data_IF_995970492252
#
_entry.id   IF_995970492252
#
_cell.length_a   1.000
_cell.length_b   1.000
_cell.length_c   1.000
_cell.angle_alpha   90.00
_cell.angle_beta   90.00
_cell.angle_gamma   90.00
#
_symmetry.space_group_name_H-M   'P 1'
#
loop_
_entity.id
_entity.type
_entity.pdbx_description
1 polymer ?
#
# COMPACT_ATOMS: atom_id res chain seq x y z
N UNK A 1 20.59 -7.32 -3.11
CA UNK A 1 19.72 -6.72 -1.91
C UNK A 1 18.80 -5.55 -1.84
N UNK A 2 17.85 -5.95 -1.37
CA UNK A 2 15.86 -4.91 -1.97
C UNK A 2 16.16 -3.73 -0.34
N UNK A 3 16.24 -2.79 -0.99
CA UNK A 3 15.69 -1.20 0.09
C UNK A 3 13.97 -1.62 0.05
N UNK A 4 13.47 -1.18 1.73
CA UNK A 4 12.41 -0.96 1.76
C UNK A 4 12.20 0.24 2.64
N UNK A 5 11.72 0.79 2.26
CA UNK A 5 11.13 2.55 2.57
C UNK A 5 10.09 2.36 3.74
N UNK A 6 10.05 1.59 4.97
CA UNK A 6 9.05 2.00 5.94
C UNK A 6 8.68 3.31 6.25
N UNK A 7 8.38 2.94 7.73
CA UNK A 7 7.76 4.20 8.41
C UNK A 7 6.95 4.75 7.78
N UNK A 8 5.74 4.83 7.32
CA UNK A 8 4.48 5.06 6.70
C UNK A 8 3.00 4.32 6.38
N UNK A 9 2.95 3.30 7.62
CA UNK A 9 3.11 3.04 8.73
C UNK A 9 4.24 1.92 8.96
N UNK A 10 4.92 1.99 10.19
CA UNK A 10 6.30 0.90 10.64
C UNK A 10 5.31 -0.51 10.84
N UNK A 11 4.18 -0.86 11.49
CA UNK A 11 3.56 -2.32 11.14
C UNK A 11 3.57 -2.48 10.05
N UNK A 12 3.27 -1.82 9.16
CA UNK A 12 3.24 -2.21 7.63
C UNK A 12 4.55 -2.61 6.66
N UNK A 13 5.40 -1.37 7.03
CA UNK A 13 6.98 -2.13 6.73
C UNK A 13 7.03 -3.35 7.41
N UNK A 14 7.39 -3.47 9.10
CA UNK A 14 7.30 -4.93 9.57
C UNK A 14 6.89 -6.26 8.80
N UNK A 15 5.51 -6.17 8.26
CA UNK A 15 4.45 -6.97 7.81
C UNK A 15 5.22 -6.97 6.33
N UNK A 16 5.63 -6.15 5.76
CA UNK A 16 5.78 -6.43 4.66
C UNK A 16 7.13 -7.42 4.76
N UNK A 17 8.15 -7.23 5.47
CA UNK A 17 9.49 -8.08 5.75
C UNK A 17 9.49 -9.50 6.28
N UNK A 18 8.42 -9.41 6.91
CA UNK A 18 7.75 -10.93 7.40
C UNK A 18 7.06 -11.63 6.22
N UNK A 19 6.16 -11.16 5.62
CA UNK A 19 5.86 -11.62 4.19
C UNK A 19 7.13 -11.89 3.22
N UNK A 20 8.19 -11.22 3.03
CA UNK A 20 9.21 -11.64 2.12
C UNK A 20 9.82 -13.04 2.66
N UNK A 21 10.20 -12.40 3.64
CA UNK A 21 10.40 -14.14 4.28
C UNK A 21 10.10 -15.28 4.42
N UNK A 22 8.21 -15.10 4.53
CA UNK A 22 7.49 -16.00 4.41
C UNK A 22 7.66 -16.92 3.01
N UNK A 23 7.52 -15.61 1.70
CA UNK A 23 7.55 -16.36 0.64
C UNK A 23 8.69 -17.04 0.13
N UNK A 24 9.55 -16.53 0.42
CA UNK A 24 11.17 -17.22 0.17
C UNK A 24 11.81 -18.27 1.11
N UNK A 25 10.71 -18.35 1.38
CA UNK A 25 11.67 -19.78 2.18
C UNK A 25 12.57 -20.41 1.72
N UNK A 26 14.07 -20.50 2.44
CA UNK A 26 14.85 -21.45 2.15
C UNK A 26 15.19 -22.58 3.08
N UNK A 27 15.66 -23.75 3.48
CA UNK A 27 16.84 -24.26 3.81
C UNK A 27 17.57 -23.89 4.55
N UNK A 28 18.21 -22.64 4.39
CA UNK A 28 19.72 -22.21 5.16
C UNK A 28 18.98 -20.77 5.20
N UNK A 29 20.13 -19.95 5.91
CA UNK A 29 19.72 -18.75 6.12
C UNK A 29 19.97 -18.09 5.11
N UNK A 30 21.49 -18.16 4.20
CA UNK A 30 21.75 -17.24 3.20
C UNK A 30 20.91 -17.89 1.92
N UNK A 31 19.74 -19.03 1.98
CA UNK A 31 19.01 -18.37 0.83
C UNK A 31 17.57 -17.71 1.08
N UNK A 32 17.64 -16.72 2.00
CA UNK A 32 16.62 -15.50 2.49
C UNK A 32 17.34 -14.51 1.20
N UNK A 33 16.11 -13.69 1.13
CA UNK A 33 16.64 -12.63 0.04
C UNK A 33 17.09 -11.26 0.90
N UNK A 34 18.64 -10.99 0.54
CA UNK A 34 19.12 -9.62 1.95
C UNK A 34 17.97 -8.83 1.32
N UNK A 35 18.18 -8.42 2.20
CA UNK A 35 17.15 -6.37 2.03
C UNK A 35 17.55 -5.44 3.63
N UNK A 36 17.81 -4.03 3.30
CA UNK A 36 17.16 -3.43 4.14
C UNK A 36 16.02 -2.71 4.41
N UNK A 37 16.03 -2.74 5.82
CA UNK A 37 14.52 -1.58 6.15
C UNK A 37 14.44 -0.40 6.71
N UNK A 38 14.78 0.22 5.76
CA UNK A 38 14.99 1.93 6.19
C UNK A 38 13.01 2.42 7.09
N UNK A 39 13.29 2.27 8.10
CA UNK A 39 11.81 2.54 8.85
C UNK A 39 11.99 3.93 9.43
N UNK A 40 11.63 5.22 7.93
CA UNK A 40 11.50 6.49 8.56
C UNK A 40 10.16 7.30 8.78
N UNK A 41 9.94 6.77 10.00
CA UNK A 41 8.85 7.19 10.66
C UNK A 41 8.78 8.74 10.80
N UNK A 42 9.55 9.74 11.06
CA UNK A 42 9.55 10.78 10.71
C UNK A 42 8.88 11.48 9.59
N UNK A 43 8.87 10.95 8.19
CA UNK A 43 8.37 10.94 6.90
C UNK A 43 6.96 11.63 7.47
N UNK A 44 6.43 13.02 6.81
CA UNK A 44 5.23 13.70 7.28
C UNK A 44 4.33 13.18 6.56
N UNK A 45 3.06 13.41 7.54
CA UNK A 45 1.75 12.21 7.22
C UNK A 45 1.29 13.19 5.58
N UNK A 46 1.17 11.94 5.15
CA UNK A 46 0.39 12.12 3.62
C UNK A 46 -0.83 12.65 3.55
N UNK A 47 -1.09 13.82 3.35
CA UNK A 47 -1.82 14.53 3.17
C UNK A 47 -3.36 14.58 2.50
N UNK A 48 -4.28 14.61 2.98
CA UNK A 48 -5.45 14.76 2.25
C UNK A 48 -5.58 15.95 0.94
N UNK A 49 -5.20 16.68 1.23
CA UNK A 49 -4.67 17.73 0.41
C UNK A 49 -3.06 18.00 0.15
N UNK A 50 -2.95 17.83 -1.04
CA UNK A 50 -1.69 18.10 -1.70
C UNK A 50 -0.60 19.38 -0.99
N UNK A 51 -1.76 20.31 -0.55
CA UNK A 51 -0.53 21.37 -0.29
C UNK A 51 0.53 21.57 0.34
N UNK A 52 1.44 20.30 0.69
CA UNK A 52 2.55 19.58 1.55
C UNK A 52 2.82 19.15 0.73
N UNK A 53 3.06 18.52 -0.64
CA UNK A 53 3.25 17.92 -1.39
C UNK A 53 4.78 17.97 -1.38
N UNK A 54 5.60 18.97 -1.44
CA UNK A 54 7.17 18.86 -1.31
C UNK A 54 7.80 18.19 -0.10
N UNK A 55 7.39 18.00 0.89
CA UNK A 55 7.26 18.17 2.28
C UNK A 55 7.61 16.47 2.22
N UNK A 56 6.52 15.80 1.65
CA UNK A 56 6.74 14.54 1.45
C UNK A 56 7.49 13.88 0.68
N UNK A 57 7.62 14.39 -0.44
CA UNK A 57 9.03 14.45 -1.69
C UNK A 57 10.09 13.91 -0.96
N UNK A 58 10.09 15.23 -0.86
CA UNK A 58 12.16 15.47 -0.15
C UNK A 58 12.04 14.14 1.12
N UNK A 59 11.33 14.08 1.69
CA UNK A 59 11.44 13.40 3.09
C UNK A 59 11.47 12.02 2.35
N UNK A 60 10.93 11.02 1.49
CA UNK A 60 10.98 9.79 -0.13
C UNK A 60 12.28 9.73 -0.62
N UNK A 61 12.83 10.80 -1.20
CA UNK A 61 13.82 10.97 -1.75
C UNK A 61 14.52 11.04 -0.81
N UNK A 62 14.94 11.38 0.35
CA UNK A 62 15.97 11.01 1.17
C UNK A 62 16.26 9.82 1.74
N UNK A 63 14.92 9.06 2.40
CA UNK A 63 15.17 7.57 2.04
C UNK A 63 15.23 6.79 1.45
N UNK A 64 15.05 7.31 -0.34
CA UNK A 64 15.48 6.12 -1.30
C UNK A 64 16.40 6.45 -1.39
N UNK A 65 16.83 7.71 -1.11
CA UNK A 65 18.98 8.14 -1.29
C UNK A 65 19.51 7.01 -0.15
N UNK A 66 19.08 6.88 1.04
CA UNK A 66 19.78 6.26 2.01
C UNK A 66 19.98 5.16 2.00
N UNK A 67 18.86 4.58 0.84
CA UNK A 67 18.80 2.98 0.52
C UNK A 67 19.65 2.60 -0.48
N UNK A 68 19.92 3.34 -1.65
CA UNK A 68 20.32 3.67 -2.83
C UNK A 68 22.58 3.52 -2.10
N UNK A 69 22.68 4.24 -1.38
CA UNK A 69 23.60 4.61 -0.77
C UNK A 69 23.96 3.55 -0.05
N UNK A 70 23.26 2.64 0.58
CA UNK A 70 23.72 1.04 1.35
C UNK A 70 23.77 0.18 0.67
N UNK A 71 23.68 0.21 -1.16
CA UNK A 71 23.80 -0.65 -2.26
C UNK A 71 22.53 -1.42 -2.31
N UNK A 72 21.54 -1.27 -2.17
CA UNK A 72 20.18 -1.54 -2.45
C UNK A 72 20.41 -1.28 -4.29
N UNK A 73 19.57 -2.57 -4.59
CA UNK A 73 19.11 -2.49 -6.06
C UNK A 73 18.18 -2.23 -6.80
N UNK A 74 17.14 -2.32 -5.95
CA UNK A 74 15.52 -1.41 -5.55
C UNK A 74 15.23 -1.08 -5.05
N UNK A 75 14.31 -0.58 -5.11
CA UNK A 75 13.35 0.18 -3.82
C UNK A 75 11.94 -0.28 -3.92
N UNK A 76 11.29 -1.13 -2.73
CA UNK A 76 9.60 -1.27 -2.39
C UNK A 76 9.73 0.06 -1.25
N UNK A 77 7.92 0.73 -1.67
CA UNK A 77 7.28 1.06 -0.56
C UNK A 77 6.46 0.53 0.29
N UNK A 78 6.13 -0.18 1.04
CA UNK A 78 4.67 -0.39 1.44
C UNK A 78 3.95 1.02 2.27
N UNK A 79 3.49 1.40 0.94
CA UNK A 79 2.69 2.63 1.33
C UNK A 79 1.82 3.05 0.26
N UNK A 80 0.17 2.55 -0.24
CA UNK A 80 -0.38 2.94 -1.28
C UNK A 80 -0.02 4.56 -1.57
N UNK A 81 -0.41 5.14 -0.33
CA UNK A 81 -0.45 6.97 -0.78
C UNK A 81 0.65 7.36 -1.25
N UNK A 82 1.89 6.84 -1.02
CA UNK A 82 3.18 6.90 -1.01
C UNK A 82 4.04 6.89 -2.70
N UNK A 83 2.51 6.52 -3.21
CA UNK A 83 2.84 5.99 -4.45
C UNK A 83 2.02 7.03 -5.81
N UNK A 84 1.59 8.29 -5.12
CA UNK A 84 1.43 9.59 -5.64
C UNK A 84 2.58 10.15 -6.06
N UNK A 85 3.58 10.22 -5.30
CA UNK A 85 5.03 10.86 -5.66
C UNK A 85 6.15 9.64 -6.76
N UNK A 86 5.30 8.67 -7.05
CA UNK A 86 5.96 7.50 -7.55
C UNK A 86 6.98 8.30 -8.92
N UNK A 87 6.32 8.94 -9.32
CA UNK A 87 6.81 9.38 -11.09
C UNK A 87 8.00 10.39 -10.68
N UNK A 88 7.93 11.40 -9.98
CA UNK A 88 8.80 12.27 -9.36
C UNK A 88 9.83 12.06 -8.56
N UNK A 89 9.24 10.79 -7.49
CA UNK A 89 10.39 10.46 -6.89
C UNK A 89 11.36 9.59 -8.09
N UNK A 90 11.08 8.85 -9.18
CA UNK A 90 11.48 7.39 -10.06
C UNK A 90 12.34 8.43 -10.51
N UNK A 91 12.42 9.92 -11.01
CA UNK A 91 13.42 10.82 -11.99
C UNK A 91 14.80 11.65 -10.80
N UNK A 92 14.13 11.22 -9.56
CA UNK A 92 15.59 11.61 -8.67
C UNK A 92 16.28 10.57 -7.90
N UNK A 93 15.86 9.21 -8.28
CA UNK A 93 16.56 7.92 -7.98
C UNK A 93 16.94 7.04 -8.85
N UNK A 94 18.54 6.95 -8.78
CA UNK A 94 18.87 6.08 -9.70
C UNK A 94 18.87 4.72 -9.80
N UNK A 95 17.94 3.71 -8.79
CA UNK A 95 17.98 2.44 -9.19
C UNK A 95 16.22 2.05 -8.78
N UNK A 96 15.85 1.52 -9.47
CA UNK A 96 14.26 1.24 -9.72
C UNK A 96 13.83 0.84 -8.39
N UNK A 97 12.36 1.91 -8.30
CA UNK A 97 11.28 1.78 -7.47
C UNK A 97 10.71 0.97 -8.37
N UNK A 98 9.69 -0.59 -7.16
CA UNK A 98 9.11 -0.91 -7.93
C UNK A 98 7.28 -0.09 -7.41
N UNK A 99 6.36 -0.47 -8.35
CA UNK A 99 5.46 0.62 -7.92
C UNK A 99 4.29 -0.19 -7.47
N UNK A 100 3.66 -0.56 -6.26
CA UNK A 100 2.71 -0.74 -5.57
C UNK A 100 1.10 -1.21 -6.29
N UNK A 101 0.71 -0.36 -6.55
CA UNK A 101 -0.19 -0.36 -7.40
C UNK A 101 0.22 -0.75 -9.20
N UNK A 102 1.29 -0.76 -9.82
CA UNK A 102 1.48 -1.28 -10.54
C UNK A 102 1.46 -2.71 -10.86
N UNK A 103 1.88 -3.33 -10.09
CA UNK A 103 1.71 -5.09 -9.51
C UNK A 103 0.53 -5.18 -9.17
N UNK A 104 0.07 -4.65 -8.38
CA UNK A 104 -1.49 -5.17 -7.50
C UNK A 104 -2.76 -5.41 -9.21
N UNK A 105 -2.51 -4.05 -10.38
CA UNK A 105 -2.73 -4.00 -11.52
C UNK A 105 -2.67 -4.97 -12.54
N UNK A 106 -1.30 -5.68 -12.39
CA UNK A 106 -0.97 -6.74 -13.26
C UNK A 106 -1.23 -8.38 -12.94
N UNK A 107 -1.15 -7.89 -11.35
CA UNK A 107 -1.66 -9.42 -10.96
C UNK A 107 -3.50 -9.56 -11.26
N UNK A 108 -4.05 -8.45 -10.96
CA UNK A 108 -5.72 -8.22 -11.59
C UNK A 108 -5.87 -8.95 -12.87
N UNK A 109 -4.82 -8.39 -13.85
CA UNK A 109 -4.87 -8.95 -15.30
C UNK A 109 -4.99 -10.18 -15.58
N UNK A 110 -4.13 -11.11 -14.41
CA UNK A 110 -4.00 -12.45 -15.16
C UNK A 110 -5.32 -13.51 -14.49
N UNK A 111 -5.96 -12.70 -13.25
CA UNK A 111 -7.04 -13.15 -12.84
C UNK A 111 -8.36 -13.01 -13.01
N UNK A 112 -8.94 -11.58 -13.39
CA UNK A 112 -10.06 -11.42 -13.85
C UNK A 112 -10.27 -10.89 -14.95
N UNK A 113 -11.13 -10.41 -16.01
CA UNK A 113 -11.55 -10.28 -17.32
C UNK A 113 -11.57 -8.91 -17.28
N UNK A 114 -11.52 -8.39 -18.38
CA UNK A 114 -11.67 -7.05 -18.83
C UNK A 114 -13.10 -6.50 -18.23
N UNK A 115 -13.46 -5.26 -17.50
CA UNK A 115 -14.60 -4.77 -17.24
C UNK A 115 -14.98 -5.27 -16.21
N UNK A 116 -14.15 -5.71 -15.69
CA UNK A 116 -15.18 -6.75 -14.42
C UNK A 116 -14.89 -5.67 -13.14
N UNK A 117 -15.93 -5.50 -11.91
CA UNK A 117 -15.32 -4.69 -11.30
C UNK A 117 -15.00 -4.96 -9.71
N UNK A 118 -13.87 -3.79 -9.44
CA UNK A 118 -12.80 -4.66 -8.61
C UNK A 118 -12.83 -3.36 -7.87
N UNK A 119 -13.48 -4.06 -6.05
CA UNK A 119 -13.50 -2.96 -5.25
C UNK A 119 -12.19 -2.86 -4.90
N UNK A 120 -12.09 -1.28 -3.98
CA UNK A 120 -10.89 -0.78 -3.58
C UNK A 120 -11.62 -0.31 -1.91
N UNK A 121 -10.48 -0.58 -0.90
CA UNK A 121 -10.27 -0.43 0.54
C UNK A 121 -9.59 0.43 0.76
N UNK A 122 -9.43 1.64 1.11
CA UNK A 122 -7.82 2.20 1.13
C UNK A 122 -8.68 3.73 1.62
N UNK A 123 -7.44 4.73 2.21
CA UNK A 123 -7.17 6.04 2.45
C UNK A 123 -7.99 6.94 1.82
N UNK A 124 -8.52 8.03 2.47
CA UNK A 124 -9.16 9.01 1.58
C UNK A 124 -8.38 9.96 0.62
N UNK A 125 -6.58 9.11 0.89
CA UNK A 125 -5.83 9.97 0.71
C UNK A 125 -5.81 9.41 -0.84
N UNK A 126 -5.64 8.03 -0.97
CA UNK A 126 -5.58 6.99 -1.70
C UNK A 126 -6.68 7.09 -3.15
N UNK A 127 -7.59 7.59 -2.24
CA UNK A 127 -8.65 7.23 -3.05
C UNK A 127 -8.56 8.78 -4.29
N UNK A 128 -8.21 10.08 -3.03
CA UNK A 128 -7.98 11.39 -3.60
C UNK A 128 -7.07 11.79 -4.90
N UNK A 129 -6.22 11.14 -4.85
CA UNK A 129 -4.75 10.97 -5.83
C UNK A 129 -4.81 10.13 -6.87
N UNK A 130 -5.68 8.81 -7.10
CA UNK A 130 -6.65 8.09 -7.75
C UNK A 130 -4.93 7.43 -8.37
N UNK A 131 -4.13 6.95 -7.75
CA UNK A 131 -2.76 5.86 -8.02
C UNK A 131 -2.95 4.67 -8.33
N UNK A 132 -4.40 4.60 -8.03
CA UNK A 132 -4.78 3.28 -8.70
C UNK A 132 -5.52 3.39 -10.33
N UNK A 133 -6.16 4.40 -10.29
CA UNK A 133 -6.75 4.89 -11.36
C UNK A 133 -5.91 4.89 -12.56
N UNK A 134 -4.95 5.31 -12.49
CA UNK A 134 -3.45 5.50 -13.30
C UNK A 134 -3.32 4.64 -14.19
N UNK A 135 -3.88 3.06 -13.78
CA UNK A 135 -3.70 1.47 -14.18
C UNK A 135 -4.67 1.15 -14.59
N UNK A 136 -5.80 1.48 -13.50
CA UNK A 136 -6.86 0.12 -13.33
C UNK A 136 -7.84 0.78 -14.79
N UNK A 137 -8.25 2.31 -14.72
CA UNK A 137 -9.45 3.19 -15.35
C UNK A 137 -9.24 2.07 -17.16
N UNK A 138 -8.57 1.66 -18.01
CA UNK A 138 -8.20 1.16 -18.94
C UNK A 138 -8.97 0.10 -19.37
N UNK A 139 -9.08 -0.88 -18.22
CA UNK A 139 -9.52 -2.37 -18.15
C UNK A 139 -10.56 -2.82 -17.27
N UNK A 140 -10.22 -1.77 -15.85
CA UNK A 140 -11.46 -2.64 -14.52
C UNK A 140 -12.36 -1.37 -14.49
N UNK A 141 -13.50 -1.94 -13.61
CA UNK A 141 -14.46 -0.38 -13.30
C UNK A 141 -13.93 -0.39 -12.01
N UNK A 142 -13.20 0.47 -10.80
CA UNK A 142 -12.59 0.58 -10.31
C UNK A 142 -13.73 1.34 -9.19
N UNK A 143 -14.39 0.50 -7.70
CA UNK A 143 -15.14 0.55 -7.30
C UNK A 143 -14.75 0.92 -5.70
N UNK A 144 -14.84 2.24 -5.55
CA UNK A 144 -14.80 2.56 -3.64
C UNK A 144 -16.23 2.27 -3.09
N UNK A 145 -16.31 2.55 -1.46
CA UNK A 145 -17.34 2.55 -0.76
C UNK A 145 -17.87 3.99 -0.86
N UNK A 146 -19.17 4.31 -1.05
CA UNK A 146 -19.69 5.37 -0.49
C UNK A 146 -19.20 6.44 0.63
N UNK A 147 -19.11 7.77 0.59
CA UNK A 147 -18.14 8.71 1.54
C UNK A 147 -18.56 8.29 3.05
N UNK A 148 -19.81 7.95 3.02
CA UNK A 148 -20.51 7.57 4.35
C UNK A 148 -19.36 6.23 5.18
N UNK A 149 -19.69 5.42 4.64
CA UNK A 149 -19.03 3.74 4.86
C UNK A 149 -17.53 4.13 4.77
N UNK A 150 -17.09 4.48 3.89
CA UNK A 150 -15.80 5.04 3.78
C UNK A 150 -15.16 5.89 4.97
N UNK A 151 -16.17 6.75 5.63
CA UNK A 151 -15.68 7.14 7.16
C UNK A 151 -16.09 6.08 8.48
N UNK A 152 -17.35 5.74 8.16
CA UNK A 152 -17.76 4.47 9.06
C UNK A 152 -16.88 3.33 9.48
N UNK A 153 -16.31 3.06 8.21
CA UNK A 153 -16.39 1.45 8.06
C UNK A 153 -14.62 1.77 7.64
N UNK A 154 -14.37 2.15 6.95
CA UNK A 154 -13.22 1.54 6.38
C UNK A 154 -12.09 2.52 7.61
N UNK A 155 -11.86 3.93 7.27
CA UNK A 155 -11.16 5.08 8.26
C UNK A 155 -11.29 4.25 9.20
N UNK A 156 -12.55 4.23 10.05
CA UNK A 156 -12.22 3.86 10.98
C UNK A 156 -11.13 2.47 11.74
N UNK A 157 -11.75 1.34 11.28
CA UNK A 157 -10.76 -0.13 10.87
C UNK A 157 -9.44 0.38 10.54
N UNK A 158 -8.68 1.29 9.63
CA UNK A 158 -7.21 1.88 9.79
C UNK A 158 -7.13 2.46 10.82
N UNK A 159 -7.54 3.29 11.32
CA UNK A 159 -7.24 3.88 12.93
C UNK A 159 -6.91 2.93 13.69
N UNK A 160 -8.11 2.19 14.07
CA UNK A 160 -8.22 1.02 14.89
C UNK A 160 -6.68 0.26 14.69
N UNK A 161 -6.05 -0.31 13.47
CA UNK A 161 -5.19 -0.83 13.31
C UNK A 161 -4.07 0.08 13.79
N UNK A 162 -3.63 1.23 13.34
CA UNK A 162 -2.36 1.69 13.79
C UNK A 162 -2.86 2.45 15.83
N UNK A 163 -3.55 1.76 16.01
CA UNK A 163 -3.60 1.81 17.70
C UNK A 163 -3.07 0.33 17.95
N UNK A 164 -3.03 -0.64 17.51
CA UNK A 164 -3.35 -1.86 17.62
C UNK A 164 -4.19 -2.95 18.16
N UNK A 165 -5.72 -2.30 17.88
CA UNK A 165 -7.13 -2.25 17.94
C UNK A 165 -7.17 -3.31 17.06
N UNK A 166 -7.09 -4.65 16.82
CA UNK A 166 -6.74 -5.38 15.77
C UNK A 166 -8.54 -5.91 15.81
N UNK A 167 -8.63 -6.41 16.25
CA UNK A 167 -10.49 -6.89 16.77
C UNK A 167 -11.16 -5.99 16.26
N UNK A 168 -10.96 -5.05 17.03
CA UNK A 168 -11.81 -3.54 16.68
C UNK A 168 -12.00 -3.42 15.13
N UNK A 169 -10.85 -3.27 14.78
CA UNK A 169 -10.48 -2.68 13.06
C UNK A 169 -11.18 -3.88 12.31
N UNK A 170 -11.21 -5.18 12.65
CA UNK A 170 -11.97 -6.45 11.83
C UNK A 170 -13.28 -6.69 11.87
N UNK A 171 -13.83 -5.81 12.95
CA UNK A 171 -15.54 -5.56 13.23
C UNK A 171 -15.70 -4.00 12.52
N UNK A 172 -14.77 -3.06 12.42
CA UNK A 172 -15.13 -1.73 11.89
C UNK A 172 -15.25 -2.49 10.44
N UNK A 173 -14.58 -3.40 9.68
CA UNK A 173 -13.95 -3.03 7.70
C UNK A 173 -15.36 -4.09 7.46
N UNK A 174 -15.90 -4.82 8.41
CA UNK A 174 -16.83 -5.71 7.34
C UNK A 174 -18.12 -4.64 6.72
N UNK A 175 -18.23 -4.08 7.19
CA UNK A 175 -19.79 -3.62 6.59
C UNK A 175 -19.70 -2.96 4.88
N UNK A 176 -17.81 -2.19 4.98
CA UNK A 176 -17.32 -1.83 3.50
C UNK A 176 -17.19 -3.10 2.73
N UNK A 177 -16.57 -4.50 3.10
CA UNK A 177 -16.44 -5.63 2.90
C UNK A 177 -17.69 -5.76 2.11
N UNK A 178 -18.18 -6.16 2.73
CA UNK A 178 -19.61 -6.93 2.78
C UNK A 178 -20.25 -6.00 1.59
N UNK A 179 -20.30 -4.67 1.41
CA UNK A 179 -20.89 -3.63 0.66
C UNK A 179 -20.24 -4.11 -1.04
N UNK A 180 -18.83 -4.07 -0.73
CA UNK A 180 -18.48 -4.28 -2.52
C UNK A 180 -18.32 -5.81 -2.80
N UNK A 181 -18.99 -6.79 -1.55
CA UNK A 181 -19.28 -8.09 -2.03
C UNK A 181 -20.90 -8.14 -2.42
N UNK A 182 -21.97 -7.33 -1.94
CA UNK A 182 -23.24 -7.00 -2.44
C UNK A 182 -23.27 -6.78 -3.80
N UNK A 183 -22.43 -5.92 -4.23
CA UNK A 183 -22.68 -5.12 -5.61
C UNK A 183 -21.23 -6.00 -6.96
N UNK A 184 -21.13 -7.44 -5.71
CA UNK A 184 -20.41 -8.45 -6.71
C UNK A 184 -18.91 -7.82 -7.97
N UNK A 185 -18.60 -6.65 -6.81
CA UNK A 185 -17.04 -6.86 -7.00
C UNK A 185 -15.97 -8.61 -7.24
N UNK A 186 -15.89 -8.27 -8.21
CA UNK A 186 -14.82 -10.05 -8.29
C UNK A 186 -13.45 -9.92 -7.65
N UNK A 187 -12.85 -8.77 -6.97
CA UNK A 187 -11.72 -8.85 -5.95
C UNK A 187 -11.89 -7.63 -5.48
N UNK A 188 -11.12 -7.70 -4.54
CA UNK A 188 -11.33 -5.97 -3.49
C UNK A 188 -9.54 -5.92 -2.71
N UNK A 189 -9.38 -4.77 -3.66
CA UNK A 189 -7.83 -4.10 -3.17
C UNK A 189 -8.07 -3.93 -1.90
N UNK A 190 -7.07 -4.37 -1.09
CA UNK A 190 -6.16 -3.91 0.59
C UNK A 190 -5.12 -2.29 0.16
N UNK A 191 -5.85 -1.43 -0.77
CA UNK A 191 -5.24 -0.05 -0.92
C UNK A 191 -4.97 0.97 0.38
N UNK A 192 -4.70 0.15 1.39
CA UNK A 192 -3.70 0.55 2.77
C UNK A 192 -3.10 -0.51 3.11
N UNK A 193 -1.86 -0.28 3.73
CA UNK A 193 -1.43 -1.35 4.08
C UNK A 193 -1.83 -1.98 5.37
N UNK A 194 -2.49 -0.90 6.02
CA UNK A 194 -3.08 -1.56 7.58
C UNK A 194 -3.98 -2.25 7.06
N UNK A 195 -4.89 -2.50 6.36
CA UNK A 195 -6.11 -3.39 6.11
C UNK A 195 -5.65 -4.99 6.29
N UNK A 196 -4.81 -5.67 5.98
CA UNK A 196 -4.09 -6.79 5.73
C UNK A 196 -4.23 -7.19 7.13
N UNK A 197 -3.52 -6.23 8.20
CA UNK A 197 -3.41 -6.61 9.51
C UNK A 197 -4.59 -6.70 10.46
N UNK A 198 -5.82 -6.53 9.78
CA UNK A 198 -7.00 -6.42 10.44
C UNK A 198 -7.97 -7.92 9.70
N UNK A 199 -7.87 -8.09 8.43
CA UNK A 199 -8.41 -9.06 7.45
C UNK A 199 -7.65 -10.42 8.02
N UNK A 200 -7.15 -10.78 8.72
CA UNK A 200 -5.99 -11.80 8.82
C UNK A 200 -7.18 -13.18 9.31
N UNK A 201 -8.15 -12.79 9.80
CA UNK A 201 -9.20 -14.14 9.97
C UNK A 201 -10.59 -13.64 9.61
N UNK A 202 -10.43 -13.47 7.99
CA UNK A 202 -12.06 -13.13 7.32
C UNK A 202 -11.35 -14.04 5.74
#
# INVERSE_FOLDING_TARGET
MIGILGGMGTQAGLDFCNKLAKINRGKLDQDYPMFVLYNKSNTPKRPENIKKYYNVLNALVEGCKRLQKNGCKFIVMPCNTAHYWYDDLSKKIKIPILSMPKEVYLETLKSCKKNSKIGILSTEATLNTKVYNKYFDKSFNLVSPASSLQKSSVNKSIKFVKMGKIKEAEKAIRPAVNYLMKIKCKKIILGCTELPLSLIHI
#
